data_IF_943185475292
#
_entry.id   IF_943185475292
#
_cell.length_a   1.000
_cell.length_b   1.000
_cell.length_c   1.000
_cell.angle_alpha   90.00
_cell.angle_beta   90.00
_cell.angle_gamma   90.00
#
_symmetry.space_group_name_H-M   'P 1'
#
loop_
_entity.id
_entity.type
_entity.pdbx_description
1 polymer ?
#
# COMPACT_ATOMS: atom_id res chain seq x y z
N UNK A 1 3.43 12.43 -9.71
CA UNK A 1 3.71 12.71 -8.41
C UNK A 1 2.68 12.53 -7.56
N UNK A 2 2.25 11.90 -6.61
CA UNK A 2 1.26 11.61 -5.55
C UNK A 2 1.15 12.52 -4.64
N UNK A 3 -0.06 13.84 -4.94
CA UNK A 3 -0.25 15.01 -4.33
C UNK A 3 -1.05 14.84 -2.43
N UNK A 4 -2.11 13.72 -2.57
CA UNK A 4 -2.56 13.66 -1.29
C UNK A 4 -2.48 12.00 -1.07
N UNK A 5 -2.84 11.89 0.01
CA UNK A 5 -3.92 10.19 0.33
C UNK A 5 -4.49 9.77 -0.43
N UNK A 6 -4.27 8.09 -1.19
CA UNK A 6 -5.36 7.97 -1.47
C UNK A 6 -6.39 7.11 -0.73
N UNK A 7 -7.61 6.78 -0.78
CA UNK A 7 -7.87 6.00 0.61
C UNK A 7 -7.74 4.76 -0.24
N UNK A 8 -7.98 3.45 0.37
CA UNK A 8 -8.56 2.58 -0.07
C UNK A 8 -9.83 2.11 -0.45
N UNK A 9 -10.06 2.24 -1.68
CA UNK A 9 -11.32 2.22 -2.65
C UNK A 9 -11.40 2.24 -3.75
N UNK A 10 -12.38 2.34 -4.53
CA UNK A 10 -12.91 1.74 -6.01
C UNK A 10 -13.34 0.41 -6.50
N UNK A 11 -12.43 -0.15 -7.45
CA UNK A 11 -13.04 -1.39 -8.05
C UNK A 11 -12.48 -2.39 -6.73
N UNK A 12 -13.11 -3.53 -7.54
CA UNK A 12 -13.42 -4.78 -6.25
C UNK A 12 -11.60 -5.14 -6.07
N UNK A 13 -11.28 -5.30 -8.03
CA UNK A 13 -9.64 -5.62 -7.93
C UNK A 13 -8.61 -4.97 -7.07
N UNK A 14 -8.90 -3.48 -7.30
CA UNK A 14 -7.98 -2.33 -6.40
C UNK A 14 -8.30 -2.84 -4.95
N UNK A 15 -9.85 -3.10 -4.31
CA UNK A 15 -9.35 -2.90 -3.14
C UNK A 15 -8.92 -4.70 -2.48
N UNK A 16 -8.72 -5.28 -3.13
CA UNK A 16 -8.43 -6.93 -2.90
C UNK A 16 -6.56 -6.57 -2.97
N UNK A 17 -6.40 -5.48 -3.91
CA UNK A 17 -4.84 -4.73 -4.05
C UNK A 17 -4.48 -4.23 -2.85
N UNK A 18 -5.50 -3.39 -2.45
CA UNK A 18 -4.88 -2.95 -1.09
C UNK A 18 -5.12 -4.01 0.56
N UNK A 19 -5.66 -4.61 0.17
CA UNK A 19 -5.67 -5.94 1.52
C UNK A 19 -4.40 -6.71 0.77
N UNK A 20 -4.01 -7.27 0.08
CA UNK A 20 -2.76 -7.31 -0.46
C UNK A 20 -1.62 -6.62 0.44
N UNK A 21 -1.75 -5.71 -0.44
CA UNK A 21 -0.49 -4.73 0.39
C UNK A 21 -0.06 -4.33 1.83
N UNK A 22 -1.59 -4.59 2.76
CA UNK A 22 -1.65 -4.88 3.89
C UNK A 22 -0.83 -5.82 4.71
N UNK A 23 -0.94 -7.39 3.83
CA UNK A 23 -0.69 -8.41 4.37
C UNK A 23 1.08 -8.32 4.14
N UNK A 24 1.64 -7.77 2.97
CA UNK A 24 2.74 -7.86 2.85
C UNK A 24 3.59 -7.09 3.89
N UNK A 25 3.09 -5.94 4.73
CA UNK A 25 3.36 -4.70 5.45
C UNK A 25 3.42 -5.69 6.60
N UNK A 26 2.52 -6.01 6.52
CA UNK A 26 2.71 -7.29 7.90
C UNK A 26 3.36 -8.35 7.65
N UNK A 27 4.01 -9.00 7.08
CA UNK A 27 4.66 -9.96 6.54
C UNK A 27 6.22 -9.43 6.56
N UNK A 28 6.91 -7.92 6.25
CA UNK A 28 7.56 -7.18 6.58
C UNK A 28 7.92 -7.31 8.19
N UNK A 29 6.79 -7.00 8.41
CA UNK A 29 7.43 -6.49 10.09
C UNK A 29 7.76 -7.68 10.74
N UNK A 30 6.84 -8.71 10.35
CA UNK A 30 7.13 -10.19 10.94
C UNK A 30 8.86 -10.51 10.36
N UNK A 31 9.40 -10.44 9.07
CA UNK A 31 10.84 -10.18 9.03
C UNK A 31 11.56 -9.52 9.54
N UNK A 32 11.43 -8.43 9.97
CA UNK A 32 12.28 -7.16 10.78
C UNK A 32 11.77 -7.79 11.97
N UNK A 33 10.72 -8.36 12.74
CA UNK A 33 11.04 -8.95 14.11
C UNK A 33 11.95 -10.18 14.12
N UNK A 34 11.86 -11.11 13.17
CA UNK A 34 13.28 -12.24 13.05
C UNK A 34 14.24 -11.85 13.17
N UNK A 35 14.67 -11.16 12.21
CA UNK A 35 15.88 -10.32 12.12
C UNK A 35 16.49 -9.61 13.07
N UNK A 36 15.96 -9.40 14.55
CA UNK A 36 15.95 -9.11 15.63
C UNK A 36 16.78 -10.07 16.53
N UNK A 37 16.52 -11.43 16.48
CA UNK A 37 16.80 -12.76 17.01
C UNK A 37 17.47 -13.60 16.73
N UNK A 38 17.64 -13.13 14.70
CA UNK A 38 18.51 -14.54 13.79
C UNK A 38 19.03 -13.59 12.92
N UNK A 39 20.48 -13.90 12.02
CA UNK A 39 21.10 -13.53 11.23
C UNK A 39 20.62 -14.31 9.53
N UNK A 40 18.99 -13.12 9.51
CA UNK A 40 18.57 -13.02 8.17
C UNK A 40 19.24 -12.63 7.00
N UNK A 41 19.32 -12.67 5.45
CA UNK A 41 19.19 -12.40 4.65
C UNK A 41 18.37 -10.42 4.24
N UNK A 42 19.35 -9.93 4.02
CA UNK A 42 18.32 -9.27 3.12
C UNK A 42 17.24 -8.85 2.57
N UNK A 43 17.43 -9.61 1.56
CA UNK A 43 17.02 -10.09 0.07
C UNK A 43 15.60 -9.88 0.19
N UNK A 44 14.73 -10.97 1.49
CA UNK A 44 13.40 -11.15 1.50
C UNK A 44 12.53 -10.07 2.23
N UNK A 45 13.31 -8.90 3.20
CA UNK A 45 12.96 -7.60 3.44
C UNK A 45 13.27 -6.31 2.39
N UNK A 46 14.21 -6.44 1.67
CA UNK A 46 14.03 -5.86 0.63
C UNK A 46 13.21 -5.65 -0.54
N UNK A 47 12.75 -7.16 -0.68
CA UNK A 47 11.48 -7.82 -1.74
C UNK A 47 10.24 -7.51 -1.43
N UNK A 48 9.85 -8.01 0.00
CA UNK A 48 8.82 -7.72 0.55
C UNK A 48 8.38 -6.03 0.68
N UNK A 49 9.52 -5.00 1.13
CA UNK A 49 9.14 -3.53 0.77
C UNK A 49 8.42 -3.24 -1.07
N UNK A 50 9.58 -3.60 -2.13
CA UNK A 50 9.32 -3.57 -2.90
C UNK A 50 7.94 -4.20 -3.68
N UNK A 51 7.53 -4.83 -3.03
CA UNK A 51 6.00 -5.86 -3.11
C UNK A 51 5.29 -4.97 -3.00
N UNK A 52 5.74 -4.45 -1.75
CA UNK A 52 3.88 -3.45 -1.06
C UNK A 52 3.89 -1.97 -1.83
N UNK A 53 4.76 -1.85 -2.66
CA UNK A 53 4.70 -0.91 -3.29
C UNK A 53 4.09 -0.85 -4.28
N UNK A 54 4.66 -1.90 -5.45
CA UNK A 54 4.24 -2.28 -6.30
C UNK A 54 2.70 -2.72 -6.57
N UNK A 55 1.95 -3.06 -5.13
CA UNK A 55 0.74 -3.33 -4.98
C UNK A 55 -0.01 -2.48 -4.93
N UNK A 56 0.63 -1.37 -4.61
CA UNK A 56 -0.28 0.22 -4.24
C UNK A 56 0.00 1.00 -5.56
N UNK A 57 0.42 0.70 -6.45
CA UNK A 57 0.53 0.84 -8.01
C UNK A 57 -0.66 0.23 -8.61
N UNK A 58 -0.42 -1.03 -8.12
CA UNK A 58 -1.64 -2.04 -9.01
C UNK A 58 -3.11 -1.79 -9.04
N UNK A 59 -3.06 -1.15 -7.22
CA UNK A 59 -4.19 -0.88 -6.75
C UNK A 59 -5.02 0.30 -7.56
N UNK A 60 -3.93 1.07 -8.46
CA UNK A 60 -4.46 2.22 -8.73
C UNK A 60 -5.04 2.26 -10.43
N UNK A 61 -3.81 1.03 -11.15
CA UNK A 61 -4.09 1.07 -12.08
C UNK A 61 -5.15 -0.36 -12.70
N UNK A 62 -5.62 -0.92 -11.35
CA UNK A 62 -6.56 -1.69 -11.83
C UNK A 62 -8.24 -0.81 -11.70
N UNK A 63 -7.92 0.21 -10.52
CA UNK A 63 -9.03 1.58 -10.53
C UNK A 63 -9.24 2.09 -11.53
N UNK A 64 -8.27 2.41 -12.78
CA UNK A 64 -8.61 3.09 -14.09
C UNK A 64 -8.59 1.99 -15.04
N UNK A 65 -8.27 0.71 -14.68
CA UNK A 65 -9.20 -0.38 -16.09
C UNK A 65 -10.37 -0.45 -15.96
N UNK A 66 -11.02 -0.21 -14.34
CA UNK A 66 -12.25 -0.68 -14.45
C UNK A 66 -12.97 0.77 -15.02
N UNK A 67 -12.23 1.91 -15.31
CA UNK A 67 -12.92 3.15 -15.77
C UNK A 67 -13.11 3.74 -14.21
N UNK A 68 -12.93 3.84 -13.44
CA UNK A 68 -13.11 4.60 -11.97
C UNK A 68 -11.47 5.48 -12.23
N UNK A 69 -11.83 6.32 -10.61
CA UNK A 69 -10.72 7.16 -10.92
C UNK A 69 -10.12 6.78 -9.55
N UNK A 70 -8.95 6.91 -8.82
CA UNK A 70 -8.45 7.15 -7.28
C UNK A 70 -9.35 7.61 -6.40
N UNK A 71 -9.76 7.72 -5.31
CA UNK A 71 -10.31 8.27 -4.22
C UNK A 71 -9.22 8.80 -3.42
N UNK A 72 -9.79 10.02 -3.53
CA UNK A 72 -7.87 10.93 -2.82
C UNK A 72 -8.84 11.22 -1.56
N UNK A 73 -7.94 11.12 -0.32
CA UNK A 73 -8.34 11.79 1.07
C UNK A 73 -8.59 13.02 1.22
N UNK A 74 -10.09 13.60 0.96
CA UNK A 74 -10.05 15.24 1.64
C UNK A 74 -10.12 15.28 2.70
N UNK A 75 -8.33 16.50 3.27
CA UNK A 75 -7.98 17.12 4.46
C UNK A 75 -9.36 18.06 4.73
N UNK A 76 -10.16 18.11 5.50
CA UNK A 76 -10.71 19.27 5.82
C UNK A 76 -9.65 20.11 6.35
N UNK A 77 -9.52 21.11 5.93
CA UNK A 77 -8.47 22.09 6.61
C UNK A 77 -9.48 22.81 7.25
N UNK A 78 -9.36 22.74 8.81
CA UNK A 78 -10.33 23.73 9.11
C UNK A 78 -9.96 24.75 8.88
N UNK A 79 -10.88 25.67 8.50
CA UNK A 79 -10.56 26.97 8.60
C UNK A 79 -10.84 27.92 9.68
N UNK A 80 -9.87 28.73 9.77
CA UNK A 80 -9.70 29.01 11.35
C UNK A 80 -10.51 29.98 11.20
N UNK A 81 -11.24 30.03 12.04
CA UNK A 81 -12.04 31.38 12.77
C UNK A 81 -11.71 33.01 13.50
#
# INVERSE_FOLDING_TARGET
>A
PLKDFILPCGSRAAAVSHVCRTVCRRAERSIVSLGKSETINDAPRQYMNRLSDLLFVLSRVLNRFAGGSDVLWEKERKRDA
#
